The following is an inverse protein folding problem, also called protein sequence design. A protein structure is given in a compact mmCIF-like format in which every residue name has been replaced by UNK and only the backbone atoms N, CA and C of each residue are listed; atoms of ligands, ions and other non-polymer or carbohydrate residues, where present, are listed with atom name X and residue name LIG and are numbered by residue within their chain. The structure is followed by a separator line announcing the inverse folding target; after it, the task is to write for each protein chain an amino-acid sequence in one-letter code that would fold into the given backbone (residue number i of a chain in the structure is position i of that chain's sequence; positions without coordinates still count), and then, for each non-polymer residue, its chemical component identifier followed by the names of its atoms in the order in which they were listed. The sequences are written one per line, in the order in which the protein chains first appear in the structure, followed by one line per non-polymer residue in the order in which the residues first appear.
data_IF_328309200394
#
_entry.id   IF_328309200394
#
_cell.length_a   1.000
_cell.length_b   1.000
_cell.length_c   1.000
_cell.angle_alpha   90.00
_cell.angle_beta   90.00
_cell.angle_gamma   90.00
#
_symmetry.space_group_name_H-M   'P 1'
#
loop_
_entity.id
_entity.type
_entity.pdbx_description
1 polymer ?
#
# COMPACT_ATOMS: atom_id res chain seq x y z
N UNK A 1 20.25 -9.09 2.18
CA UNK A 1 18.87 -10.24 2.54
C UNK A 1 18.27 -9.65 3.28
N UNK A 2 18.30 -10.26 4.21
CA UNK A 2 17.05 -10.07 5.91
C UNK A 2 16.88 -8.10 5.67
N UNK A 3 17.95 -7.23 5.46
CA UNK A 3 17.25 -5.98 4.92
C UNK A 3 15.49 -6.20 4.11
N UNK A 4 16.03 -6.57 3.24
CA UNK A 4 14.89 -6.33 1.97
C UNK A 4 13.70 -7.05 2.60
N UNK A 5 13.85 -8.33 2.96
CA UNK A 5 13.05 -9.00 3.76
C UNK A 5 11.79 -8.08 4.75
N UNK A 6 12.65 -7.00 5.90
CA UNK A 6 12.24 -6.44 6.65
C UNK A 6 11.65 -5.12 6.06
N UNK A 7 12.44 -4.61 4.95
CA UNK A 7 11.91 -3.86 4.24
C UNK A 7 10.51 -3.79 3.64
N UNK A 8 10.25 -5.06 2.91
CA UNK A 8 9.04 -5.23 1.97
C UNK A 8 7.83 -5.80 3.04
N UNK A 9 8.25 -6.21 4.38
CA UNK A 9 7.24 -6.05 5.70
C UNK A 9 6.85 -4.42 5.42
N UNK A 10 7.95 -4.31 5.84
CA UNK A 10 7.41 -2.75 6.64
C UNK A 10 6.86 -1.77 5.45
N UNK A 11 7.18 -1.77 4.04
CA UNK A 11 6.63 -1.38 3.25
C UNK A 11 5.00 -1.93 3.12
N UNK A 12 4.94 -2.89 3.28
CA UNK A 12 3.45 -3.51 2.69
C UNK A 12 2.62 -2.90 4.06
N UNK A 13 2.93 -3.34 5.29
CA UNK A 13 1.93 -2.88 6.42
C UNK A 13 1.97 -1.03 6.10
N UNK A 14 2.69 -0.31 5.83
CA UNK A 14 2.64 1.06 6.07
C UNK A 14 1.75 1.16 5.04
N UNK A 15 1.94 0.88 4.14
CA UNK A 15 1.11 1.30 2.66
C UNK A 15 -0.31 0.89 2.72
N UNK A 16 -0.35 -0.83 3.15
CA UNK A 16 -1.80 -0.97 3.35
C UNK A 16 -2.35 -0.26 4.56
N UNK A 17 -1.98 0.27 5.65
CA UNK A 17 -2.64 1.02 6.61
C UNK A 17 -2.75 2.85 6.34
N UNK A 18 -2.07 2.78 5.12
CA UNK A 18 -2.41 4.73 4.80
C UNK A 18 -3.40 4.50 3.72
N UNK A 19 -3.20 3.12 2.97
CA UNK A 19 -4.72 3.36 2.45
C UNK A 19 -6.16 2.51 2.64
N UNK A 20 -5.74 1.77 4.05
CA UNK A 20 -7.10 1.55 4.57
C UNK A 20 -7.53 2.59 5.62
N UNK A 21 -6.44 3.67 6.09
CA UNK A 21 -6.79 4.27 6.89
C UNK A 21 -7.74 4.80 7.86
N UNK A 22 -8.99 5.45 6.58
CA UNK A 22 -10.21 5.87 7.46
C UNK A 22 -11.05 4.61 7.32
N UNK A 23 -11.04 3.37 7.55
CA UNK A 23 -11.64 2.47 8.18
C UNK A 23 -11.20 1.49 9.34
N UNK A 24 -9.31 1.85 9.53
CA UNK A 24 -9.07 1.43 10.17
C UNK A 24 -8.90 2.28 11.94
N UNK A 25 -9.36 4.09 11.35
CA UNK A 25 -9.35 4.73 12.52
C UNK A 25 -10.51 4.49 12.92
N UNK A 26 -11.40 4.43 12.33
CA UNK A 26 -13.11 4.25 12.83
C UNK A 26 -12.94 2.86 13.66
N UNK A 27 -12.58 2.26 13.26
CA UNK A 27 -12.99 0.63 14.30
C UNK A 27 -11.40 0.52 16.04
N UNK A 28 -10.40 1.50 15.65
CA UNK A 28 -9.45 1.80 16.13
C UNK A 28 -9.09 3.22 16.56
N UNK A 29 -9.67 3.87 17.29
CA UNK A 29 -9.13 5.09 17.86
C UNK A 29 -8.34 5.21 18.50
N UNK A 30 -7.50 4.57 19.24
CA UNK A 30 -6.11 4.29 19.54
C UNK A 30 -4.69 4.65 18.33
N UNK A 31 -5.76 4.27 17.37
CA UNK A 31 -4.17 4.76 16.40
C UNK A 31 -4.90 5.66 15.44
N UNK A 32 -5.89 6.28 15.58
CA UNK A 32 -6.05 7.61 14.71
C UNK A 32 -5.06 8.63 14.72
N UNK A 33 -4.91 8.85 15.53
CA UNK A 33 -3.53 9.90 15.76
C UNK A 33 -2.46 9.79 14.43
N UNK A 34 -1.89 8.43 14.57
CA UNK A 34 -1.07 7.31 14.03
C UNK A 34 -1.51 7.62 12.24
N UNK A 35 -2.67 6.53 12.28
CA UNK A 35 -3.63 7.35 10.80
C UNK A 35 -3.56 8.28 9.94
N UNK A 36 -4.11 9.51 11.12
CA UNK A 36 -4.36 10.74 10.50
C UNK A 36 -2.51 11.01 10.24
N UNK A 37 -1.40 11.30 10.68
CA UNK A 37 -0.62 11.75 10.14
C UNK A 37 0.20 10.74 8.65
N UNK A 38 -0.43 9.39 8.97
CA UNK A 38 -0.32 8.91 7.20
C UNK A 38 -1.03 9.36 6.32
N UNK A 39 -2.00 10.11 6.31
CA UNK A 39 -3.18 10.28 5.28
C UNK A 39 -2.85 11.46 4.94
N UNK A 40 -1.82 12.21 5.16
CA UNK A 40 -1.16 13.29 4.24
C UNK A 40 -0.90 13.15 3.29
N UNK A 41 -1.07 13.81 2.44
CA UNK A 41 -0.02 13.88 1.23
C UNK A 41 1.21 13.50 0.73
N UNK A 42 1.91 13.97 1.24
CA UNK A 42 3.38 14.19 1.51
C UNK A 42 3.73 12.35 2.31
N UNK A 43 2.86 12.03 3.05
CA UNK A 43 3.37 10.52 3.58
C UNK A 43 2.85 9.65 2.79
N UNK A 44 1.52 9.77 1.81
CA UNK A 44 1.09 8.56 1.16
C UNK A 44 1.91 8.68 -0.28
N UNK A 45 2.28 9.48 -0.52
CA UNK A 45 3.65 9.64 -2.09
C UNK A 45 4.73 9.01 -1.55
N UNK A 46 5.55 9.41 -0.05
CA UNK A 46 6.38 8.40 0.15
C UNK A 46 6.24 7.15 0.13
N UNK A 47 5.24 6.66 0.75
CA UNK A 47 4.46 5.70 1.41
C UNK A 47 4.59 4.86 -0.13
N UNK A 48 3.67 5.47 -1.05
CA UNK A 48 3.53 4.64 -2.24
C UNK A 48 4.64 4.59 -3.11
N UNK A 49 5.20 5.24 -3.11
CA UNK A 49 6.60 5.34 -4.34
C UNK A 49 7.61 4.22 -3.10
N UNK A 50 7.65 4.16 -2.01
CA UNK A 50 8.36 3.32 -1.25
C UNK A 50 7.68 1.87 -1.31
N UNK A 51 6.50 2.01 -1.34
CA UNK A 51 6.18 0.43 -1.69
C UNK A 51 6.20 0.09 -2.59
N UNK A 52 6.23 0.58 -4.14
CA UNK A 52 6.64 0.33 -5.53
C UNK A 52 7.91 -0.19 -5.93
N UNK A 53 9.31 1.06 -5.26
CA UNK A 53 10.46 0.60 -5.07
C UNK A 53 10.76 -0.42 -4.09
N UNK A 54 10.19 -0.98 -2.96
CA UNK A 54 10.76 -2.17 -2.72
C UNK A 54 10.12 -3.21 -3.08
N UNK A 55 8.91 -3.28 -3.69
CA UNK A 55 8.01 -4.64 -4.37
C UNK A 55 8.72 -5.08 -5.58
N UNK A 56 9.53 -4.01 -6.35
CA UNK A 56 10.30 -3.72 -7.73
C UNK A 56 11.51 -4.38 -7.25
N UNK A 57 12.26 -4.04 -6.32
CA UNK A 57 13.82 -4.28 -5.63
C UNK A 57 13.30 -5.77 -5.14
N UNK A 58 12.30 -6.28 -4.80
CA UNK A 58 12.42 -7.12 -4.04
C UNK A 58 12.26 -8.84 -4.93
N UNK A 59 11.68 -8.23 -6.04
CA UNK A 59 11.28 -9.15 -7.56
C UNK A 59 13.40 -9.15 -8.48
N UNK A 60 13.78 -8.30 -7.97
CA UNK A 60 15.02 -8.31 -8.82
C UNK A 60 16.18 -9.02 -7.37
N UNK A 61 15.89 -9.10 -6.34
CA UNK A 61 16.92 -9.73 -5.39
C UNK A 61 16.25 -10.42 -4.23
N UNK A 62 15.78 -11.48 -4.62
CA UNK A 62 14.52 -12.91 -4.07
C UNK A 62 15.81 -12.86 -2.74
N UNK A 63 14.93 -13.12 -1.51
CA UNK A 63 15.77 -13.33 0.07
C UNK A 63 15.93 -14.98 -0.13
N UNK A 64 15.32 -15.50 -0.63
CA UNK A 64 15.46 -16.88 -0.43
C UNK A 64 15.15 -17.75 -1.50
N UNK A 65 15.72 -19.05 -1.93
CA UNK A 65 14.94 -20.11 -3.14
C UNK A 65 14.18 -20.91 -2.27
N UNK A 66 12.96 -21.14 -2.66
CA UNK A 66 12.36 -21.43 -4.10
C UNK A 66 12.10 -19.75 -4.68
N UNK A 67 12.63 -19.28 -5.37
CA UNK A 67 12.78 -17.72 -5.67
C UNK A 67 11.56 -17.07 -6.01
N UNK A 68 10.40 -17.73 -6.87
CA UNK A 68 9.49 -17.37 -7.29
C UNK A 68 8.45 -16.74 -6.65
N UNK A 69 7.73 -17.68 -5.80
CA UNK A 69 6.44 -17.45 -5.17
C UNK A 69 6.44 -17.01 -3.91
N UNK A 70 7.65 -16.78 -2.91
CA UNK A 70 7.27 -16.37 -1.49
C UNK A 70 8.08 -15.08 -1.53
N UNK A 71 8.63 -14.44 -2.61
CA UNK A 71 8.61 -12.55 -2.34
C UNK A 71 7.68 -12.38 -3.42
N UNK A 72 7.46 -13.19 -4.63
CA UNK A 72 6.75 -12.64 -5.82
C UNK A 72 5.09 -12.02 -5.07
N UNK A 73 4.59 -12.86 -4.23
CA UNK A 73 3.17 -12.17 -3.92
C UNK A 73 3.11 -10.74 -3.11
N UNK A 74 4.10 -10.85 -1.75
CA UNK A 74 4.13 -9.17 -1.06
C UNK A 74 4.66 -8.30 -2.25
N UNK A 75 5.75 -8.60 -3.01
CA UNK A 75 5.82 -7.57 -4.32
C UNK A 75 4.98 -7.34 -5.36
N UNK A 76 4.11 -7.56 -5.68
CA UNK A 76 2.79 -7.21 -6.31
C UNK A 76 2.01 -6.69 -5.44
N UNK A 77 1.65 -7.24 -4.27
CA UNK A 77 0.78 -6.77 -3.65
C UNK A 77 1.12 -5.04 -3.22
N UNK A 78 2.58 -4.99 -2.72
CA UNK A 78 2.85 -3.68 -2.41
C UNK A 78 3.11 -3.09 -3.80
N UNK A 79 3.79 -3.23 -5.02
CA UNK A 79 3.28 -2.11 -6.02
C UNK A 79 1.81 -1.84 -6.32
N UNK A 80 0.55 -2.76 -6.23
CA UNK A 80 -0.43 -2.26 -6.79
C UNK A 80 -0.54 -1.14 -5.13
N UNK A 81 -0.86 -1.45 -3.73
CA UNK A 81 -1.01 -0.42 -3.06
C UNK A 81 -0.24 0.54 -3.12
N UNK A 82 1.16 0.88 -3.52
CA UNK A 82 2.09 1.66 -3.73
C UNK A 82 1.05 2.46 -5.11
N UNK A 83 1.13 2.17 -5.82
CA UNK A 83 0.12 2.49 -7.30
C UNK A 83 -1.11 3.03 -6.83
N UNK A 84 -1.99 2.43 -6.32
CA UNK A 84 -3.13 2.91 -5.60
C UNK A 84 -3.19 3.91 -4.68
N UNK A 85 -1.64 3.99 -3.95
CA UNK A 85 -1.76 5.45 -3.03
C UNK A 85 -1.49 6.34 -4.08
N UNK A 86 -0.62 6.91 -4.77
CA UNK A 86 0.11 7.76 -5.87
C UNK A 86 -0.92 7.99 -6.53
N UNK A 87 -2.18 7.43 -7.16
CA UNK A 87 -2.96 7.11 -7.89
C UNK A 87 -4.16 7.93 -7.24
N UNK A 88 -4.55 8.21 -5.66
CA UNK A 88 -5.24 8.95 -5.08
C UNK A 88 -4.63 9.92 -5.03
N UNK A 89 -3.40 10.65 -4.66
CA UNK A 89 -2.82 11.61 -4.94
C UNK A 89 -2.43 12.85 -6.30
N UNK A 90 -2.62 11.71 -7.54
CA UNK A 90 -2.69 12.05 -8.53
C UNK A 90 -4.38 12.95 -8.79
N UNK A 91 -5.19 12.25 -8.53
CA UNK A 91 -6.82 12.68 -8.31
C UNK A 91 -7.12 13.71 -7.75
N UNK A 92 -6.53 13.91 -6.17
CA UNK A 92 -6.37 15.09 -5.66
C UNK A 92 -5.55 16.46 -6.80
N UNK A 93 -4.94 16.26 -7.26
CA UNK A 93 -4.31 17.35 -8.08
C UNK A 93 -4.77 17.71 -9.39
N UNK A 94 -5.85 16.55 -9.86
CA UNK A 94 -6.11 16.30 -11.23
C UNK A 94 -7.47 17.42 -11.20
N UNK A 95 -7.90 17.74 -10.18
CA UNK A 95 -8.99 18.97 -10.17
C UNK A 95 -8.48 20.26 -9.94
N UNK A 96 -8.56 20.48 -11.32
CA UNK A 96 -7.94 21.82 -11.88
C UNK A 96 -9.33 22.94 -11.92
N UNK A 97 -8.99 23.87 -11.19
CA UNK A 97 -9.98 24.97 -11.52
C UNK A 97 -10.53 25.68 -11.75
N UNK A 98 -11.68 25.15 -12.61
CA UNK A 98 -12.42 25.16 -14.22
C UNK A 98 -12.88 23.93 -14.53
N UNK A 99 -12.54 23.04 -14.76
CA UNK A 99 -13.68 22.06 -14.70
C UNK A 99 -14.76 21.27 -14.28
N UNK A 100 -15.74 21.21 -14.96
CA UNK A 100 -16.71 20.93 -14.74
C UNK A 100 -17.25 19.95 -13.89
N UNK A 101 -17.74 20.22 -12.40
CA UNK A 101 -17.86 19.42 -11.34
C UNK A 101 -17.99 18.19 -11.97
N UNK A 102 -19.16 17.69 -13.28
CA UNK A 102 -19.44 16.58 -13.21
C UNK A 102 -18.51 15.72 -13.76
N UNK A 103 -16.95 16.35 -14.14
CA UNK A 103 -16.00 15.38 -14.59
C UNK A 103 -15.50 14.64 -13.31
N UNK A 104 -14.71 15.86 -12.46
CA UNK A 104 -13.84 15.96 -11.45
C UNK A 104 -14.85 14.75 -10.20
N UNK A 105 -16.00 15.20 -10.47
CA UNK A 105 -16.58 13.49 -9.40
C UNK A 105 -16.74 12.44 -9.80
N UNK A 106 -16.69 12.25 -11.02
CA UNK A 106 -16.38 10.65 -11.60
C UNK A 106 -15.05 10.15 -11.07
N UNK A 107 -13.79 11.31 -11.55
CA UNK A 107 -12.88 10.74 -11.40
C UNK A 107 -12.41 10.73 -9.54
N UNK A 108 -12.77 11.23 -9.14
CA UNK A 108 -12.84 11.68 -7.30
C UNK A 108 -12.91 10.74 -6.56
N UNK A 109 -14.19 10.03 -7.21
CA UNK A 109 -14.88 8.41 -6.36
C UNK A 109 -13.88 7.01 -6.64
N UNK A 110 -12.86 7.06 -6.00
CA UNK A 110 -12.30 5.35 -5.96
C UNK A 110 -13.47 5.05 -4.51
N UNK A 111 -14.10 3.75 -4.76
CA UNK A 111 -15.02 3.43 -3.90
C UNK A 111 -14.18 3.18 -2.56
N UNK A 112 -14.54 3.78 -1.35
CA UNK A 112 -14.15 2.99 -0.23
C UNK A 112 -13.72 1.96 -0.04
N UNK A 113 -14.67 0.93 -0.47
CA UNK A 113 -14.99 -0.76 -0.25
C UNK A 113 -13.26 -0.42 -1.31
N UNK A 114 -13.03 -0.29 -2.42
CA UNK A 114 -11.41 -0.78 -2.94
C UNK A 114 -10.49 -0.63 -2.37
N UNK A 115 -10.69 0.79 -1.67
CA UNK A 115 -9.43 1.39 -0.74
C UNK A 115 -8.95 0.48 0.70
N UNK A 116 -10.42 0.15 1.17
CA UNK A 116 -10.16 -0.88 2.19
C UNK A 116 -9.93 -2.19 1.52
N UNK A 117 -10.46 -2.69 0.40
CA UNK A 117 -10.27 -4.59 0.46
C UNK A 117 -8.45 -3.77 0.39
N UNK A 118 -8.19 -3.58 -1.15
CA UNK A 118 -6.78 -3.26 -1.69
C UNK A 118 -5.35 -3.07 -0.43
N UNK A 119 -5.91 -2.37 0.75
CA UNK A 119 -5.33 -2.01 1.98
C UNK A 119 -5.19 -3.33 3.00
N UNK A 120 -6.27 -3.70 3.25
CA UNK A 120 -6.26 -4.98 3.95
C UNK A 120 -5.72 -6.21 3.21
N UNK A 121 -5.70 -6.39 1.97
CA UNK A 121 -4.60 -7.18 1.35
C UNK A 121 -2.89 -6.83 1.48
N UNK A 122 -2.82 -5.54 1.35
CA UNK A 122 -1.18 -5.12 1.54
C UNK A 122 -0.60 -5.08 3.19
N UNK A 123 -1.95 -5.35 4.08
CA UNK A 123 -1.89 -5.19 5.83
C UNK A 123 -2.20 -6.91 5.37
N UNK A 124 -2.11 -7.68 5.26
CA UNK A 124 -2.22 -9.27 5.23
C UNK A 124 -1.42 -9.88 4.48
N UNK A 125 -0.69 -9.08 3.65
CA UNK A 125 0.58 -9.58 2.74
C UNK A 125 1.85 -9.47 3.69
N UNK A 126 1.45 -8.00 4.46
CA UNK A 126 2.95 -8.12 5.39
C UNK A 126 2.84 -9.23 6.63
N UNK A 127 1.31 -9.09 6.93
CA UNK A 127 1.89 -10.20 8.45
C UNK A 127 1.25 -11.75 7.89
N UNK A 128 1.22 -11.95 6.93
CA UNK A 128 1.68 -13.01 6.52
C UNK A 128 3.27 -13.52 5.95
N UNK A 129 3.87 -12.78 5.15
CA UNK A 129 5.19 -12.79 5.10
C UNK A 129 5.59 -12.47 5.86
N UNK A 130 5.75 -11.89 6.78
CA UNK A 130 6.46 -11.78 8.22
C UNK A 130 6.24 -12.61 9.24
N UNK A 131 5.15 -13.91 9.32
CA UNK A 131 5.40 -14.75 10.50
C UNK A 131 5.59 -16.37 9.45
N UNK A 132 5.16 -16.43 7.90
CA UNK A 132 5.68 -17.27 6.74
C UNK A 132 6.26 -17.20 5.96
N UNK A 133 7.87 -17.07 6.30
CA UNK A 133 8.90 -16.07 5.80
C UNK A 133 9.43 -17.04 4.23
N UNK A 134 9.65 -18.64 4.72
CA UNK A 134 9.58 -19.61 3.90
C UNK A 134 8.40 -20.56 3.41
N UNK A 135 7.54 -20.33 4.03
CA UNK A 135 5.67 -21.20 3.95
C UNK A 135 5.14 -20.73 2.98
N UNK A 136 5.17 -19.64 2.26
CA UNK A 136 3.90 -18.79 1.62
C UNK A 136 2.98 -19.37 0.69
N UNK A 137 4.11 -20.60 -0.26
CA UNK A 137 3.73 -21.09 -1.04
C UNK A 137 4.63 -22.91 -1.20
N UNK A 138 4.36 -23.78 -0.75
CA UNK A 138 4.43 -25.45 -0.82
C UNK A 138 4.25 -25.40 -2.42
#
# INVERSE_FOLDING_TARGET
MLQFYFLSVAANFLAGATLSGDWMSERFTSLARLLAALSGRRARTVTGLAAILVGLGTLFVPAAPPLVLGDLFPSIVGMAVGIALLFEVFKEEAVFPGDQPARGERIAKTPRAYRTALGALGFAAAVLHFFLPERLFL
#
